data_IF_267888810364
#
_entry.id   IF_267888810364
#
_cell.length_a   1.000
_cell.length_b   1.000
_cell.length_c   1.000
_cell.angle_alpha   90.00
_cell.angle_beta   90.00
_cell.angle_gamma   90.00
#
_symmetry.space_group_name_H-M   'P 1'
#
loop_
_entity.id
_entity.type
_entity.pdbx_description
1 polymer ?
#
# COMPACT_ATOMS: atom_id res chain seq x y z
N UNK A 1 11.32 7.32 10.57
CA UNK A 1 12.62 6.50 10.48
C UNK A 1 13.55 7.28 9.83
N UNK A 2 15.07 7.20 10.09
CA UNK A 2 16.17 7.72 9.51
C UNK A 2 17.03 6.59 9.01
N UNK A 3 18.46 6.37 7.96
CA UNK A 3 18.99 5.58 7.58
C UNK A 3 18.98 4.34 7.69
N UNK A 4 19.75 4.64 8.87
CA UNK A 4 19.87 3.20 10.10
C UNK A 4 18.93 2.65 10.27
N UNK A 5 17.38 3.40 10.82
CA UNK A 5 16.35 2.40 11.36
C UNK A 5 16.06 1.72 10.44
N UNK A 6 15.68 2.25 8.94
CA UNK A 6 15.80 1.46 8.07
C UNK A 6 16.54 0.27 7.51
N UNK A 7 17.77 0.39 7.71
CA UNK A 7 18.52 -0.47 8.19
C UNK A 7 18.48 -1.78 8.43
N UNK A 8 18.57 -1.63 9.69
CA UNK A 8 18.34 -2.63 11.00
C UNK A 8 17.00 -3.18 10.36
N UNK A 9 15.85 -2.62 10.33
CA UNK A 9 14.49 -3.30 9.75
C UNK A 9 14.41 -3.76 8.72
N UNK A 10 15.61 -3.50 7.73
CA UNK A 10 15.54 -4.81 7.01
C UNK A 10 16.23 -6.17 6.85
N UNK A 11 16.23 -6.03 7.78
CA UNK A 11 17.43 -7.43 8.50
C UNK A 11 15.87 -8.37 9.31
N UNK A 12 14.85 -7.76 9.21
CA UNK A 12 13.67 -8.64 9.82
C UNK A 12 12.35 -8.52 8.84
N UNK A 13 12.35 -7.52 8.28
CA UNK A 13 11.27 -7.49 7.51
C UNK A 13 11.44 -7.70 6.02
N UNK A 14 11.16 -8.00 5.01
CA UNK A 14 11.10 -8.38 3.66
C UNK A 14 10.45 -7.20 2.86
N UNK A 15 10.10 -6.42 3.25
CA UNK A 15 9.12 -5.16 3.11
C UNK A 15 9.07 -3.57 3.98
N UNK A 16 8.53 -2.78 3.53
CA UNK A 16 8.49 -1.75 4.32
C UNK A 16 7.83 -0.49 3.84
N UNK A 17 7.11 0.24 4.69
CA UNK A 17 6.14 1.17 3.93
C UNK A 17 5.83 2.89 4.83
N UNK A 18 5.99 3.76 3.90
CA UNK A 18 5.27 4.87 4.71
C UNK A 18 4.79 5.72 3.30
N UNK A 19 3.55 6.35 3.85
CA UNK A 19 2.60 6.87 3.15
C UNK A 19 3.36 8.10 2.52
N UNK A 20 3.41 8.48 1.37
CA UNK A 20 4.45 10.27 1.21
C UNK A 20 2.64 11.43 1.85
N UNK A 21 1.50 10.57 1.51
CA UNK A 21 0.45 11.66 1.65
C UNK A 21 0.20 12.34 0.35
N UNK A 22 1.27 13.55 0.33
CA UNK A 22 1.01 15.16 -0.26
C UNK A 22 2.34 15.49 -0.63
N UNK A 23 3.05 16.05 -1.25
CA UNK A 23 4.01 17.31 -1.30
C UNK A 23 3.62 18.81 -0.68
N UNK A 24 2.14 18.90 -0.54
CA UNK A 24 2.43 20.44 0.17
C UNK A 24 2.60 20.29 1.38
N UNK A 25 2.90 21.27 1.88
CA UNK A 25 3.86 21.45 3.37
C UNK A 25 2.56 22.45 4.37
N UNK A 26 1.83 22.77 3.47
CA UNK A 26 0.87 23.65 4.04
C UNK A 26 -1.17 22.80 4.06
N UNK A 27 -0.61 21.58 4.44
CA UNK A 27 -2.56 21.28 4.77
C UNK A 27 -2.40 21.14 6.37
N UNK A 28 -4.28 21.62 5.79
CA UNK A 28 -4.25 21.35 7.42
C UNK A 28 -4.68 19.67 8.38
N UNK A 29 -5.11 19.24 7.42
CA UNK A 29 -4.75 17.68 7.60
C UNK A 29 -3.52 17.39 8.55
N UNK A 30 -2.31 17.81 7.78
CA UNK A 30 -0.80 17.84 8.83
C UNK A 30 -0.43 18.44 9.58
N UNK A 31 -1.57 19.33 10.42
CA UNK A 31 -0.88 20.66 11.06
C UNK A 31 -0.69 19.55 12.39
N UNK A 32 0.45 20.05 12.90
CA UNK A 32 1.47 19.52 13.92
C UNK A 32 1.69 17.84 13.93
N UNK A 33 2.07 17.70 12.86
CA UNK A 33 2.61 16.11 12.51
C UNK A 33 3.47 16.77 11.94
N UNK A 34 4.64 16.74 12.53
CA UNK A 34 6.30 16.85 12.51
C UNK A 34 6.81 15.86 11.61
N UNK A 35 6.19 14.86 11.44
CA UNK A 35 6.77 13.43 10.43
C UNK A 35 6.28 13.61 9.35
N UNK A 36 4.73 14.15 8.83
CA UNK A 36 4.46 14.56 7.88
C UNK A 36 4.83 15.81 7.19
N UNK A 37 5.65 16.01 7.49
CA UNK A 37 6.74 16.94 6.59
C UNK A 37 7.28 16.18 4.94
N UNK A 38 6.87 17.20 4.25
CA UNK A 38 6.95 16.75 2.97
C UNK A 38 8.60 15.67 2.55
N UNK A 39 9.07 16.63 2.17
CA UNK A 39 11.34 16.34 2.38
C UNK A 39 11.46 15.53 3.38
N UNK A 40 11.51 15.48 4.45
CA UNK A 40 11.33 14.03 5.36
C UNK A 40 10.84 12.42 4.55
N UNK A 41 9.71 12.67 4.29
CA UNK A 41 8.81 11.60 3.50
C UNK A 41 9.71 11.05 2.63
N UNK A 42 10.24 12.23 1.44
CA UNK A 42 10.72 11.80 0.11
C UNK A 42 12.20 11.31 0.35
N UNK A 43 13.19 12.07 1.32
CA UNK A 43 14.10 11.40 2.48
C UNK A 43 14.25 9.83 2.60
N UNK A 44 13.15 9.19 2.81
CA UNK A 44 13.02 8.21 3.98
C UNK A 44 12.76 7.08 2.72
N UNK A 45 11.60 7.58 1.02
CA UNK A 45 11.26 6.93 0.38
C UNK A 45 12.96 6.79 -0.45
N UNK A 46 13.73 7.97 -0.24
CA UNK A 46 15.13 7.89 -1.18
C UNK A 46 15.94 6.69 -0.41
N UNK A 47 16.12 7.09 0.64
CA UNK A 47 17.10 5.84 1.39
C UNK A 47 16.28 4.43 1.30
N UNK A 48 15.10 4.07 1.26
CA UNK A 48 14.62 2.81 1.16
C UNK A 48 15.31 2.20 -0.51
N UNK A 49 15.39 3.44 -1.40
CA UNK A 49 15.89 2.81 -2.19
C UNK A 49 17.39 2.57 -2.47
N UNK A 50 18.18 3.63 -1.58
CA UNK A 50 19.59 3.56 -1.93
C UNK A 50 20.10 1.94 -0.72
N UNK A 51 18.82 1.66 0.12
CA UNK A 51 19.43 0.28 0.85
C UNK A 51 18.63 -0.94 -0.03
N UNK A 52 17.92 -0.78 -1.20
CA UNK A 52 17.51 -2.00 -1.98
C UNK A 52 16.06 -2.34 -1.19
N UNK A 53 15.35 -1.84 -0.36
CA UNK A 53 14.44 -2.21 0.22
C UNK A 53 12.69 -2.03 -0.78
N UNK A 54 12.24 -3.29 -0.94
CA UNK A 54 11.03 -3.26 -1.40
C UNK A 54 9.77 -2.08 -0.56
N UNK A 55 9.80 -1.10 -1.14
CA UNK A 55 9.01 -0.14 -0.45
C UNK A 55 7.84 -0.17 -0.93
N UNK A 56 6.38 0.37 -0.20
CA UNK A 56 5.08 0.94 -0.40
C UNK A 56 5.04 2.30 0.01
N UNK A 57 4.74 3.06 -0.66
CA UNK A 57 4.32 4.33 -0.21
C UNK A 57 2.93 4.85 -1.01
N UNK A 58 2.13 6.15 -1.17
CA UNK A 58 1.06 6.25 -1.43
C UNK A 58 0.92 7.72 -1.20
N UNK A 59 -0.65 8.17 -2.53
CA UNK A 59 -1.13 8.97 -1.87
C UNK A 59 -2.76 9.16 -0.61
N UNK A 60 -2.90 10.72 -0.09
CA UNK A 60 -4.23 10.35 0.38
C UNK A 60 -5.06 12.06 -0.37
N UNK A 61 -6.33 11.17 -0.76
CA UNK A 61 -6.66 12.01 -1.48
C UNK A 61 -7.85 12.65 -0.41
N UNK A 62 -8.22 13.86 -0.80
CA UNK A 62 -9.01 14.55 -0.04
C UNK A 62 -8.96 15.27 1.04
N UNK A 63 -8.37 15.78 1.48
CA UNK A 63 -7.11 16.41 2.22
C UNK A 63 -6.99 17.79 2.52
N UNK A 64 -7.29 18.38 1.54
CA UNK A 64 -7.60 19.36 0.91
C UNK A 64 -6.08 19.81 -0.07
N UNK A 65 -5.85 19.30 -0.80
CA UNK A 65 -4.52 18.85 -1.77
C UNK A 65 -5.56 19.38 -3.27
N UNK A 66 -5.27 19.15 -4.69
CA UNK A 66 -5.64 19.14 -5.88
C UNK A 66 -5.50 18.19 -6.74
N UNK A 67 -5.75 18.34 -7.66
CA UNK A 67 -5.20 17.14 -9.04
C UNK A 67 -3.56 17.77 -9.18
N UNK A 68 -3.41 19.16 -9.49
CA UNK A 68 -2.19 19.04 -9.56
C UNK A 68 -1.16 18.87 -8.66
N UNK A 69 -1.30 18.72 -7.32
CA UNK A 69 -1.10 18.56 -6.35
C UNK A 69 -0.43 16.92 -6.37
N UNK A 70 -1.84 16.09 -6.60
CA UNK A 70 -1.82 14.76 -6.78
C UNK A 70 -0.81 14.08 -7.94
N UNK A 71 -0.54 14.82 -9.15
CA UNK A 71 0.11 14.67 -10.11
C UNK A 71 1.83 14.86 -9.50
N UNK A 72 2.34 16.34 -8.99
CA UNK A 72 3.22 16.28 -8.54
C UNK A 72 3.89 15.00 -7.72
N UNK A 73 2.98 14.68 -6.76
CA UNK A 73 2.96 13.35 -5.85
C UNK A 73 3.74 12.55 -6.19
N UNK A 74 2.77 11.69 -7.51
CA UNK A 74 3.24 10.69 -8.26
C UNK A 74 4.45 10.65 -8.27
N UNK A 75 4.78 11.67 -9.78
CA UNK A 75 5.82 12.31 -10.31
C UNK A 75 6.99 11.75 -9.17
N UNK A 76 6.73 12.40 -7.99
CA UNK A 76 8.07 12.52 -7.53
C UNK A 76 8.41 11.05 -7.34
N UNK A 77 7.32 9.93 -6.40
CA UNK A 77 7.56 8.75 -6.18
C UNK A 77 8.20 8.42 -7.48
N UNK A 78 7.67 8.17 -9.02
CA UNK A 78 8.01 7.53 -10.11
C UNK A 78 8.80 7.87 -10.28
N UNK A 79 9.40 8.75 -10.04
CA UNK A 79 11.46 9.81 -10.23
C UNK A 79 11.86 8.69 -8.90
N UNK A 80 11.51 8.34 -8.12
CA UNK A 80 12.54 7.55 -6.91
C UNK A 80 12.70 6.24 -7.39
N UNK A 81 11.28 5.74 -8.15
CA UNK A 81 11.18 4.09 -8.53
C UNK A 81 12.45 4.37 -9.62
N UNK A 82 12.57 5.61 -10.48
CA UNK A 82 13.09 5.54 -11.93
C UNK A 82 14.34 4.76 -11.30
N UNK A 83 15.04 5.79 -10.61
CA UNK A 83 16.17 5.28 -10.20
C UNK A 83 17.12 4.62 -9.31
N UNK A 84 15.95 3.49 -8.85
CA UNK A 84 16.48 2.65 -7.76
C UNK A 84 14.96 1.40 -8.04
N UNK A 85 14.29 1.33 -8.64
CA UNK A 85 13.49 0.28 -8.78
C UNK A 85 12.70 -0.32 -7.66
N UNK A 86 12.69 0.15 -6.15
CA UNK A 86 12.26 -0.13 -5.16
C UNK A 86 10.65 0.06 -4.93
N UNK A 87 10.48 0.80 -5.21
CA UNK A 87 8.62 0.75 -4.94
C UNK A 87 7.78 0.17 -5.33
N UNK A 88 7.28 -1.36 -4.48
CA UNK A 88 6.49 -2.37 -5.12
C UNK A 88 5.30 -1.74 -5.45
N UNK A 89 4.46 -0.79 -4.95
CA UNK A 89 3.44 -0.73 -4.46
C UNK A 89 2.90 1.06 -4.24
N UNK A 90 2.13 1.54 -4.39
CA UNK A 90 1.40 2.92 -4.66
C UNK A 90 0.38 2.62 -3.80
N UNK A 91 -0.26 3.19 -2.81
CA UNK A 91 -1.57 2.77 -2.54
C UNK A 91 -2.38 4.35 -2.55
N UNK A 92 -3.36 4.61 -3.25
CA UNK A 92 -4.26 5.40 -3.19
C UNK A 92 -5.42 5.05 -2.17
N UNK A 93 -5.30 6.18 -1.38
CA UNK A 93 -6.07 6.08 -0.21
C UNK A 93 -7.33 7.34 -0.29
N UNK A 94 -8.50 7.34 -0.19
CA UNK A 94 -9.31 8.43 -0.39
C UNK A 94 -9.90 8.84 1.36
N UNK A 95 -9.83 9.80 1.74
CA UNK A 95 -9.99 10.65 2.80
C UNK A 95 -11.27 10.28 3.54
N UNK A 96 -11.63 9.62 4.75
CA UNK A 96 -12.64 9.52 5.39
C UNK A 96 -12.72 10.66 6.85
N UNK A 97 -13.75 10.96 6.94
CA UNK A 97 -13.40 11.88 8.46
C UNK A 97 -13.65 10.61 9.49
N UNK A 98 -12.81 11.03 10.70
CA UNK A 98 -12.97 10.48 11.72
C UNK A 98 -13.54 10.39 13.16
N UNK A 99 -14.62 10.42 13.67
CA UNK A 99 -14.91 11.00 14.87
C UNK A 99 -13.87 11.15 16.19
N UNK A 100 -13.20 11.98 16.55
CA UNK A 100 -12.18 12.46 17.70
C UNK A 100 -10.87 12.80 16.89
N UNK A 101 -10.90 12.84 15.75
CA UNK A 101 -10.14 13.58 14.72
C UNK A 101 -9.62 15.30 14.58
N UNK A 102 -9.30 15.95 14.12
CA UNK A 102 -9.56 17.35 13.98
C UNK A 102 -10.04 18.11 12.84
N UNK A 103 -10.11 16.92 12.19
CA UNK A 103 -10.92 16.56 10.67
C UNK A 103 -12.54 15.80 10.50
N UNK A 104 -13.14 15.66 12.02
CA UNK A 104 -14.40 14.51 11.97
C UNK A 104 -15.16 15.26 10.95
N UNK A 105 -15.41 16.62 10.66
CA UNK A 105 -16.54 17.38 10.32
C UNK A 105 -15.75 17.63 9.03
N UNK A 106 -14.96 17.19 8.09
CA UNK A 106 -14.17 17.79 7.13
C UNK A 106 -15.34 16.53 6.10
N UNK A 107 -15.52 17.07 4.83
CA UNK A 107 -16.26 16.03 3.71
C UNK A 107 -15.21 15.13 3.06
N UNK A 108 -15.81 14.00 2.92
CA UNK A 108 -15.13 12.63 2.75
C UNK A 108 -14.84 12.80 1.09
N UNK A 109 -14.15 12.45 0.85
CA UNK A 109 -13.05 12.22 -0.52
C UNK A 109 -13.93 12.18 -1.62
N UNK A 110 -14.45 12.97 -2.25
CA UNK A 110 -15.65 13.11 -3.48
C UNK A 110 -14.92 11.44 -4.78
N UNK A 111 -16.12 11.05 -4.78
CA UNK A 111 -15.88 9.19 -5.30
C UNK A 111 -15.23 10.04 -7.03
N UNK A 112 -15.32 10.61 -7.82
CA UNK A 112 -15.15 10.89 -9.03
C UNK A 112 -13.36 11.67 -8.67
N UNK A 113 -13.26 11.91 -7.81
CA UNK A 113 -11.76 12.62 -7.58
C UNK A 113 -11.30 11.23 -6.91
N UNK A 114 -11.48 10.81 -6.21
CA UNK A 114 -10.67 9.43 -5.75
C UNK A 114 -10.63 8.56 -7.16
N UNK A 115 -11.47 8.05 -8.07
CA UNK A 115 -11.50 7.48 -9.13
C UNK A 115 -10.36 8.46 -10.02
N UNK A 116 -10.56 9.55 -10.59
CA UNK A 116 -9.40 10.14 -11.09
C UNK A 116 -8.01 10.17 -10.49
N UNK A 117 -7.86 10.19 -9.25
CA UNK A 117 -6.52 9.60 -8.58
C UNK A 117 -5.92 8.76 -8.87
N UNK A 118 -6.46 7.41 -8.93
CA UNK A 118 -6.77 6.67 -9.44
C UNK A 118 -5.81 5.75 -10.60
N UNK A 119 -6.69 6.31 -11.60
CA UNK A 119 -6.66 6.40 -12.52
C UNK A 119 -5.45 7.57 -12.95
N UNK A 120 -5.27 8.58 -12.48
CA UNK A 120 -3.72 8.98 -12.62
C UNK A 120 -2.40 8.43 -12.51
N UNK A 121 -2.66 7.96 -11.14
CA UNK A 121 -1.25 6.94 -11.00
C UNK A 121 -0.91 5.87 -11.58
N UNK A 122 -2.07 4.88 -12.33
CA UNK A 122 -1.83 3.80 -13.41
C UNK A 122 -1.02 4.88 -14.29
N UNK A 123 -1.51 5.81 -15.11
CA UNK A 123 -0.81 6.51 -15.94
C UNK A 123 0.47 7.11 -15.74
N UNK A 124 0.66 7.77 -14.28
CA UNK A 124 1.98 8.50 -14.15
C UNK A 124 3.30 7.21 -13.76
N UNK A 125 2.63 6.15 -12.85
CA UNK A 125 3.54 5.04 -12.41
C UNK A 125 4.38 4.42 -13.82
N UNK A 126 5.62 3.68 -13.22
CA UNK A 126 5.72 2.77 -14.56
C UNK A 126 4.75 1.83 -14.06
N UNK A 127 4.88 0.34 -15.20
CA UNK A 127 4.18 -0.64 -14.93
C UNK A 127 4.32 -1.89 -14.45
N UNK A 128 5.45 -2.07 -13.38
CA UNK A 128 6.23 -2.76 -12.87
C UNK A 128 5.72 -2.27 -11.38
N UNK A 129 5.24 -1.17 -10.92
CA UNK A 129 4.62 -0.38 -9.62
C UNK A 129 3.39 -0.88 -9.44
N UNK A 130 2.67 -1.20 -8.90
CA UNK A 130 1.55 -1.95 -8.48
C UNK A 130 0.84 -0.52 -7.92
N UNK A 131 -0.51 -0.25 -8.46
CA UNK A 131 -1.82 0.84 -8.06
C UNK A 131 -2.72 -0.23 -6.69
N UNK A 132 -2.33 0.70 -5.92
CA UNK A 132 -3.43 -0.36 -4.61
C UNK A 132 -4.49 0.30 -3.65
N UNK A 133 -5.39 0.12 -3.68
CA UNK A 133 -6.54 0.75 -3.51
C UNK A 133 -8.00 0.03 -1.89
N UNK A 134 -7.84 0.75 -0.81
CA UNK A 134 -8.06 -0.65 0.38
C UNK A 134 -9.47 -0.66 -0.32
N UNK A 135 -9.99 -2.13 -0.26
CA UNK A 135 -11.57 -2.12 -0.55
C UNK A 135 -12.89 -2.06 0.08
N UNK A 136 -12.23 -1.68 1.46
CA UNK A 136 -13.24 -1.76 2.43
C UNK A 136 -13.47 -0.13 2.79
N UNK A 137 -12.97 0.96 1.73
CA UNK A 137 -13.22 1.93 2.27
C UNK A 137 -14.15 2.67 0.94
N UNK A 138 -14.46 1.83 0.26
CA UNK A 138 -15.33 1.79 -1.18
C UNK A 138 -16.69 1.11 -1.09
N UNK A 139 -17.49 1.51 -1.44
CA UNK A 139 -19.11 1.18 -0.92
C UNK A 139 -18.78 -0.05 -2.59
N UNK A 140 -18.97 0.53 -3.47
CA UNK A 140 -18.57 -0.22 -4.68
C UNK A 140 -17.36 -0.15 -5.13
N UNK A 141 -16.38 -0.92 -4.48
CA UNK A 141 -14.90 -1.25 -5.18
C UNK A 141 -14.60 -1.82 -6.51
N UNK A 142 -15.69 -2.22 -7.07
CA UNK A 142 -15.82 -3.10 -8.53
C UNK A 142 -14.71 -1.83 -9.44
N UNK A 143 -15.10 -0.85 -9.21
CA UNK A 143 -14.92 0.33 -10.27
C UNK A 143 -13.80 0.78 -10.17
N UNK A 144 -12.69 0.28 -8.60
CA UNK A 144 -11.40 0.83 -8.49
C UNK A 144 -10.48 0.14 -9.87
N UNK A 145 -10.83 -1.15 -9.96
CA UNK A 145 -10.70 -1.96 -11.01
C UNK A 145 -10.42 -1.41 -12.64
N UNK A 146 -11.65 -0.90 -12.86
CA UNK A 146 -11.70 -0.22 -13.84
C UNK A 146 -11.31 1.22 -13.59
N UNK A 147 -10.74 1.89 -12.79
CA UNK A 147 -9.72 2.92 -12.86
C UNK A 147 -8.24 2.74 -12.88
N UNK A 148 -8.25 1.33 -12.51
CA UNK A 148 -6.74 0.88 -12.65
C UNK A 148 -5.71 0.21 -11.46
N UNK A 149 -6.75 0.51 -10.70
CA UNK A 149 -6.52 -0.75 -9.22
C UNK A 149 -5.70 -2.10 -9.56
N UNK A 150 -4.09 -2.61 -9.21
CA UNK A 150 -4.02 -4.07 -9.59
C UNK A 150 -3.81 -4.39 -8.46
N UNK A 151 -4.25 -3.94 -7.13
CA UNK A 151 -3.54 -5.20 -5.51
C UNK A 151 -4.57 -4.10 -4.69
N UNK A 152 -5.05 -4.97 -4.01
CA UNK A 152 -6.04 -5.00 -2.81
C UNK A 152 -5.52 -4.55 -1.39
N UNK A 153 -4.16 -4.95 -1.68
CA UNK A 153 -3.42 -4.92 -0.23
C UNK A 153 -3.78 -5.83 0.70
N UNK A 154 -3.47 -5.40 1.92
CA UNK A 154 -3.56 -6.36 3.28
C UNK A 154 -4.98 -6.42 3.78
N UNK A 155 -5.86 -7.50 2.75
CA UNK A 155 -6.92 -8.05 3.48
C UNK A 155 -7.18 -8.99 3.98
N UNK A 156 -7.63 -8.99 5.60
CA UNK A 156 -7.45 -9.63 6.99
C UNK A 156 -9.09 -10.49 6.78
N UNK A 157 -9.14 -11.93 6.66
CA UNK A 157 -10.70 -12.30 6.80
C UNK A 157 -10.52 -12.19 8.65
N UNK A 158 -9.75 -12.46 9.03
CA UNK A 158 -9.47 -12.90 11.17
C UNK A 158 -9.56 -11.63 12.16
N UNK A 159 -9.18 -10.36 11.29
CA UNK A 159 -8.84 -8.89 11.32
C UNK A 159 -9.45 -8.21 11.46
N UNK A 160 -10.00 -7.00 12.13
CA UNK A 160 -10.59 -5.89 11.70
C UNK A 160 -9.68 -4.94 11.48
N UNK A 161 -9.91 -4.18 10.34
CA UNK A 161 -9.26 -2.86 9.92
C UNK A 161 -9.24 -1.96 11.39
N UNK A 162 -7.48 -2.03 12.25
CA UNK A 162 -7.36 -1.39 13.68
C UNK A 162 -7.54 0.37 12.87
N UNK A 163 -7.27 0.40 11.39
CA UNK A 163 -7.30 1.82 11.11
C UNK A 163 -8.54 2.43 10.83
N UNK A 164 -9.57 1.60 10.11
CA UNK A 164 -10.98 1.74 10.27
C UNK A 164 -11.86 1.09 11.02
N UNK A 165 -11.58 0.81 11.67
CA UNK A 165 -12.46 -0.43 12.40
C UNK A 165 -14.35 -0.29 11.91
N UNK A 166 -15.02 1.17 11.62
CA UNK A 166 -15.91 1.33 11.03
C UNK A 166 -16.20 0.33 10.01
N UNK A 167 -14.90 0.25 8.92
CA UNK A 167 -15.26 -0.42 7.53
C UNK A 167 -14.84 -1.86 7.57
N UNK A 168 -15.57 -2.94 7.51
CA UNK A 168 -14.92 -4.23 7.69
C UNK A 168 -14.45 -4.71 6.28
N UNK A 169 -13.28 -5.40 6.28
CA UNK A 169 -12.74 -6.01 5.07
C UNK A 169 -14.02 -7.13 4.26
N UNK A 170 -14.32 -6.30 2.94
CA UNK A 170 -15.42 -7.51 2.58
C UNK A 170 -14.72 -8.65 2.09
N UNK A 171 -16.05 -9.91 2.37
CA UNK A 171 -15.41 -10.93 2.67
C UNK A 171 -14.79 -11.50 1.33
N UNK A 172 -13.66 -12.70 1.31
CA UNK A 172 -12.19 -12.91 0.44
C UNK A 172 -13.24 -13.91 -1.26
N UNK A 173 -14.44 -14.33 -0.52
CA UNK A 173 -15.10 -14.57 -2.21
C UNK A 173 -16.05 -13.64 -2.90
N UNK A 174 -16.47 -12.51 -2.20
CA UNK A 174 -16.86 -11.70 -2.61
C UNK A 174 -15.96 -10.21 -3.33
N UNK A 175 -14.68 -10.47 -2.81
CA UNK A 175 -13.50 -9.72 -3.72
C UNK A 175 -13.40 -10.41 -4.61
N UNK A 176 -13.59 -12.19 -4.39
CA UNK A 176 -12.45 -13.12 -5.80
C UNK A 176 -13.52 -12.74 -7.01
N UNK A 177 -15.07 -12.96 -6.55
CA UNK A 177 -16.14 -12.93 -7.59
C UNK A 177 -16.46 -11.44 -8.13
N UNK A 178 -16.22 -10.23 -7.83
CA UNK A 178 -15.81 -8.51 -8.15
C UNK A 178 -14.70 -8.88 -9.12
N UNK A 179 -13.97 -9.53 -8.30
CA UNK A 179 -12.15 -9.22 -9.33
C UNK A 179 -12.28 -9.83 -10.67
N UNK A 180 -13.03 -11.29 -10.50
CA UNK A 180 -13.09 -11.64 -12.18
C UNK A 180 -14.54 -11.41 -12.61
N UNK A 181 -14.81 -11.26 -12.27
CA UNK A 181 -16.09 -9.93 -12.55
C UNK A 181 -15.64 -9.13 -13.68
N UNK A 182 -14.41 -8.71 -13.76
CA UNK A 182 -13.73 -7.11 -14.25
C UNK A 182 -13.11 -7.86 -14.58
N UNK A 183 -12.65 -9.60 -15.41
CA UNK A 183 -11.37 -10.00 -15.54
C UNK A 183 -10.20 -10.22 -15.23
N UNK A 184 -9.85 -9.87 -14.00
CA UNK A 184 -8.77 -10.09 -13.30
C UNK A 184 -8.92 -11.31 -12.92
N UNK A 185 -7.50 -11.69 -11.69
CA UNK A 185 -7.64 -12.67 -11.12
C UNK A 185 -7.19 -12.61 -9.48
N UNK A 186 -7.51 -12.82 -8.72
CA UNK A 186 -7.44 -12.63 -7.28
C UNK A 186 -5.92 -13.85 -7.02
N UNK A 187 -5.16 -13.16 -6.51
CA UNK A 187 -3.94 -14.31 -6.07
C UNK A 187 -3.42 -13.88 -5.04
N UNK A 188 -2.97 -14.07 -3.81
CA UNK A 188 -2.76 -14.11 -2.96
C UNK A 188 -1.40 -13.94 -2.90
N UNK A 189 -0.92 -13.15 -1.97
CA UNK A 189 0.81 -12.99 -1.79
C UNK A 189 1.48 -12.12 -0.60
N UNK A 190 2.62 -12.48 -0.62
CA UNK A 190 3.44 -12.00 0.82
C UNK A 190 3.42 -10.67 0.51
N UNK A 191 3.42 -10.02 1.76
CA UNK A 191 4.35 -8.51 2.06
C UNK A 191 5.01 -7.76 0.76
N UNK A 192 6.06 -8.72 0.44
CA UNK A 192 6.76 -8.74 -0.64
C UNK A 192 6.39 -8.88 -2.21
N UNK A 193 5.74 -8.14 -2.83
CA UNK A 193 5.55 -8.42 -4.66
C UNK A 193 6.29 -9.68 -5.01
N UNK A 194 5.45 -10.28 -5.70
CA UNK A 194 6.44 -11.71 -6.15
C UNK A 194 7.34 -10.83 -7.37
N UNK A 195 7.81 -9.83 -7.89
CA UNK A 195 8.70 -9.38 -8.69
C UNK A 195 10.27 -8.70 -7.76
N UNK A 196 10.13 -8.84 -6.58
CA UNK A 196 11.26 -8.74 -5.57
C UNK A 196 11.75 -10.13 -4.77
N UNK A 197 10.30 -10.80 -4.71
CA UNK A 197 10.87 -12.07 -3.90
C UNK A 197 11.51 -13.42 -5.20
N UNK A 198 11.56 -13.00 -6.31
CA UNK A 198 12.31 -13.65 -7.10
C UNK A 198 13.46 -13.23 -6.73
N UNK A 199 13.87 -11.98 -6.80
CA UNK A 199 15.16 -11.40 -6.58
C UNK A 199 15.82 -11.06 -5.48
N UNK A 200 15.68 -12.39 -4.21
CA UNK A 200 16.31 -11.95 -2.91
C UNK A 200 17.37 -11.76 -2.86
N UNK A 201 18.85 -12.20 -3.69
CA UNK A 201 20.07 -11.40 -3.56
C UNK A 201 19.80 -10.06 -3.53
N UNK A 202 18.73 -9.46 -4.31
CA UNK A 202 19.12 -7.91 -4.15
C UNK A 202 18.03 -7.33 -3.34
N UNK A 203 17.36 -7.57 -2.75
CA UNK A 203 16.13 -7.20 -2.37
C UNK A 203 16.01 -7.41 -0.55
N UNK A 204 16.73 -8.67 -0.41
CA UNK A 204 16.53 -8.98 1.04
C UNK A 204 17.45 -9.39 1.73
N UNK A 205 17.82 -9.15 3.16
CA UNK A 205 18.45 -9.59 3.66
C UNK A 205 18.57 -10.92 3.97
N UNK A 206 20.06 -11.84 3.51
CA UNK A 206 20.31 -13.19 3.81
C UNK A 206 19.48 -14.08 4.69
N UNK A 207 18.88 -13.15 5.77
CA UNK A 207 18.67 -14.39 6.69
C UNK A 207 17.12 -14.61 6.91
N UNK A 208 15.98 -13.52 5.55
CA UNK A 208 14.95 -13.50 5.36
C UNK A 208 14.58 -14.56 3.83
N UNK A 209 15.76 -14.73 3.51
CA UNK A 209 15.37 -16.10 2.11
C UNK A 209 15.18 -17.09 2.15
N UNK A 210 15.17 -17.54 3.29
CA UNK A 210 14.39 -19.02 3.42
C UNK A 210 13.26 -18.90 3.83
N UNK A 211 13.01 -17.79 4.42
CA UNK A 211 11.34 -17.58 5.24
C UNK A 211 10.38 -16.91 3.91
N UNK A 212 11.16 -16.28 3.02
CA UNK A 212 10.33 -15.79 1.68
C UNK A 212 9.95 -17.12 0.91
N UNK A 213 11.16 -17.55 0.71
CA UNK A 213 10.93 -18.92 -0.47
C UNK A 213 9.76 -20.18 -0.13
N UNK A 214 10.19 -20.48 1.53
CA UNK A 214 9.55 -21.16 1.66
C UNK A 214 8.09 -20.89 1.66
N UNK A 215 7.55 -20.01 1.56
CA UNK A 215 6.74 -19.09 1.67
C UNK A 215 5.62 -19.21 0.53
N UNK A 216 7.21 -18.71 -0.42
CA UNK A 216 6.53 -18.29 -2.07
C UNK A 216 6.13 -19.51 -3.00
N UNK A 217 5.48 -19.37 -4.02
CA UNK A 217 5.64 -20.51 -5.12
C UNK A 217 7.04 -20.02 -6.04
N UNK A 218 7.05 -20.98 -7.32
CA UNK A 218 7.92 -20.43 -8.07
C UNK A 218 7.70 -18.81 -9.00
N UNK A 219 6.81 -18.65 -8.67
CA UNK A 219 6.56 -17.12 -9.59
C UNK A 219 6.41 -15.88 -7.97
N UNK A 220 6.66 -16.01 -6.94
CA UNK A 220 6.64 -15.74 -5.86
C UNK A 220 5.22 -15.12 -5.10
N UNK A 221 4.24 -15.44 -5.64
CA UNK A 221 3.29 -15.51 -4.72
C UNK A 221 3.22 -16.32 -3.77
N UNK A 222 2.22 -15.99 -2.57
CA UNK A 222 1.60 -16.44 -1.63
C UNK A 222 1.37 -18.34 -1.98
N UNK A 223 2.19 -19.25 -1.19
CA UNK A 223 2.22 -20.75 -1.20
C UNK A 223 0.41 -20.73 -0.54
N UNK A 224 -0.90 -21.56 -1.55
CA UNK A 224 -2.07 -22.26 -0.63
C UNK A 224 -1.26 -22.77 0.44
N UNK A 225 -0.18 -23.91 0.37
CA UNK A 225 0.09 -24.84 1.12
C UNK A 225 0.97 -24.30 2.26
N UNK A 226 1.64 -23.06 2.14
CA UNK A 226 2.34 -22.39 3.46
C UNK A 226 1.63 -22.47 4.71
N UNK A 227 1.51 -23.54 5.40
CA UNK A 227 0.11 -23.82 6.25
C UNK A 227 0.14 -23.32 7.07
N UNK A 228 -1.39 -23.30 7.11
CA UNK A 228 -2.21 -22.63 8.00
C UNK A 228 -1.98 -23.44 9.40
N UNK A 229 -0.61 -23.19 9.89
CA UNK A 229 -0.31 -23.03 11.53
C UNK A 229 -0.81 -22.26 11.78
N UNK A 230 -1.95 -22.02 12.11
CA UNK A 230 -3.00 -20.97 13.24
C UNK A 230 -3.02 -21.94 14.37
N UNK A 231 -2.68 -22.21 15.42
CA UNK A 231 -2.86 -23.06 16.56
C UNK A 231 -4.53 -22.84 16.56
N UNK A 232 -5.31 -23.96 16.03
CA UNK A 232 -7.00 -23.75 16.69
C UNK A 232 -6.86 -23.10 18.21
N UNK A 233 -7.24 -21.96 17.91
CA UNK A 233 -8.37 -21.51 19.06
C UNK A 233 -8.96 -22.03 19.63
N UNK A 234 -8.74 -23.19 20.28
CA UNK A 234 -9.53 -23.85 21.50
C UNK A 234 -10.44 -22.75 22.12
N UNK A 235 -11.46 -22.19 21.62
CA UNK A 235 -12.45 -21.08 22.13
C UNK A 235 -13.21 -22.10 23.57
N UNK A 236 -12.07 -21.83 24.59
CA UNK A 236 -12.75 -22.17 25.93
C UNK A 236 -13.93 -20.90 26.45
N UNK A 237 -15.08 -22.00 26.59
CA UNK A 237 -16.26 -20.78 26.53
C UNK A 237 -16.71 -20.63 28.22
#
# INVERSE_FOLDING_TARGET
MNHDELALLRTVTPSQGMMLESLRSDLDAHRGAPDKVPVRRLETLEWAGELQIPYTTGILVGIGENRADRIEALEAIAASHQRHGHVQEVIVQNFLPKSGTAMHNAEPCPRDDYLDAIALARMILPLDVHVQAPPNLSDDFGDLLDAGVSDWGGVSPVTADHVNPERPWPDLDRLRDVTEAKGHTLAPRLTIHPAFAREPERWLDPALHFAVADRSDSDGYARDDAGSVWPERTMER
#
